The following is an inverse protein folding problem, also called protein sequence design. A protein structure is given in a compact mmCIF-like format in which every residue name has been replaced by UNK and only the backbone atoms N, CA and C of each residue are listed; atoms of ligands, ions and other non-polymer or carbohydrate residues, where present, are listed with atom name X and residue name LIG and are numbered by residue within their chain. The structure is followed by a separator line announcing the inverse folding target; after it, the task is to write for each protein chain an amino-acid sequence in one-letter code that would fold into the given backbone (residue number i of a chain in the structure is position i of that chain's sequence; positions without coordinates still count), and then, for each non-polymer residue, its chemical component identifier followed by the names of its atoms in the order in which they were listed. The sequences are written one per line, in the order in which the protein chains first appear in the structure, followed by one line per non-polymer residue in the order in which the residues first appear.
data_IF_597870333024
#
_entry.id   IF_597870333024
#
_cell.length_a   1.000
_cell.length_b   1.000
_cell.length_c   1.000
_cell.angle_alpha   90.00
_cell.angle_beta   90.00
_cell.angle_gamma   90.00
#
_symmetry.space_group_name_H-M   'P 1'
#
loop_
_entity.id
_entity.type
_entity.pdbx_description
1 polymer ?
#
# COMPACT_ATOMS: atom_id res chain seq x y z
N UNK A 1 24.38 -10.44 44.23
CA UNK A 1 24.32 -9.28 43.24
C UNK A 1 25.91 -8.57 42.88
N UNK A 2 26.71 -8.48 44.25
CA UNK A 2 27.63 -7.30 43.93
C UNK A 2 28.59 -8.31 42.83
N UNK A 3 28.81 -9.65 42.87
CA UNK A 3 29.20 -10.18 41.51
C UNK A 3 29.11 -9.76 40.17
N UNK A 4 27.94 -9.80 40.01
CA UNK A 4 27.54 -9.01 38.37
C UNK A 4 27.84 -7.97 38.31
N UNK A 5 27.43 -6.40 38.96
CA UNK A 5 28.12 -5.79 38.74
C UNK A 5 29.53 -5.52 38.69
N UNK A 6 30.84 -6.14 39.22
CA UNK A 6 31.98 -6.55 39.65
C UNK A 6 32.21 -7.14 38.02
N UNK A 7 32.04 -7.80 37.62
CA UNK A 7 32.18 -8.27 36.53
C UNK A 7 31.99 -7.57 35.25
N UNK A 8 30.71 -6.92 35.22
CA UNK A 8 30.18 -6.25 34.15
C UNK A 8 31.42 -4.88 34.18
N UNK A 9 31.45 -4.33 35.20
CA UNK A 9 32.83 -2.97 35.42
C UNK A 9 33.98 -3.23 35.23
N UNK A 10 34.73 -4.93 35.35
CA UNK A 10 35.76 -4.98 35.01
C UNK A 10 36.01 -5.52 33.17
N UNK A 11 34.49 -5.91 32.85
CA UNK A 11 34.52 -6.21 31.40
C UNK A 11 34.67 -4.81 30.88
N UNK A 12 33.64 -3.73 30.94
CA UNK A 12 34.10 -2.20 30.68
C UNK A 12 35.69 -1.79 30.54
N UNK A 13 36.00 -2.02 32.20
CA UNK A 13 37.60 -1.64 32.09
C UNK A 13 38.63 -2.34 30.92
N UNK A 14 38.38 -3.26 30.86
CA UNK A 14 39.04 -4.44 29.89
C UNK A 14 39.09 -3.63 28.47
N UNK A 15 37.61 -3.23 28.23
CA UNK A 15 37.32 -2.90 26.74
C UNK A 15 37.76 -1.69 26.54
N UNK A 16 38.24 -1.11 27.48
CA UNK A 16 38.51 0.64 27.19
C UNK A 16 40.12 0.54 27.06
N UNK A 17 40.46 -0.77 27.90
CA UNK A 17 41.86 -1.08 27.68
C UNK A 17 42.40 -1.93 26.20
N UNK A 18 41.61 -2.18 25.38
CA UNK A 18 41.78 -2.34 23.93
C UNK A 18 41.14 -1.74 23.07
N UNK A 19 41.39 -0.46 23.08
CA UNK A 19 40.24 0.63 22.10
C UNK A 19 40.38 0.19 20.65
N UNK A 20 41.66 -0.34 20.16
CA UNK A 20 41.37 -0.75 18.87
C UNK A 20 40.67 -2.28 18.37
N UNK A 21 40.75 -3.32 19.09
CA UNK A 21 39.86 -4.22 19.16
C UNK A 21 38.99 -3.83 19.26
N UNK A 22 38.09 -3.34 20.77
CA UNK A 22 36.82 -2.91 20.72
C UNK A 22 36.36 -2.07 19.45
N UNK A 23 37.02 -1.35 18.80
CA UNK A 23 36.18 -0.72 18.24
C UNK A 23 35.68 -1.41 17.07
N UNK A 24 36.69 -2.39 16.16
CA UNK A 24 36.39 -3.44 15.32
C UNK A 24 35.22 -3.85 15.79
N UNK A 25 35.49 -4.71 16.97
CA UNK A 25 34.35 -5.49 16.98
C UNK A 25 32.89 -4.72 17.39
N UNK A 26 32.72 -3.75 17.55
CA UNK A 26 31.76 -2.75 18.01
C UNK A 26 31.28 -2.29 16.22
N UNK A 27 31.74 -2.23 15.69
CA UNK A 27 31.56 -2.09 14.36
C UNK A 27 31.10 -2.61 13.69
N UNK A 28 31.62 -4.18 13.60
CA UNK A 28 31.36 -5.37 12.75
C UNK A 28 29.63 -6.09 13.59
N UNK A 29 29.49 -5.58 15.00
CA UNK A 29 28.10 -5.55 15.79
C UNK A 29 27.16 -4.47 15.03
N UNK A 30 27.40 -3.42 15.16
CA UNK A 30 27.07 -2.78 14.29
C UNK A 30 26.20 -2.44 13.11
N UNK A 31 27.09 -3.04 12.22
CA UNK A 31 26.93 -3.45 10.69
C UNK A 31 25.48 -4.44 10.58
N UNK A 32 26.65 -5.59 11.18
CA UNK A 32 25.54 -6.97 11.46
C UNK A 32 24.18 -6.78 11.77
N UNK A 33 24.00 -5.88 13.24
CA UNK A 33 22.44 -6.04 13.35
C UNK A 33 22.08 -4.48 12.66
N UNK A 34 22.31 -3.58 11.95
CA UNK A 34 22.36 -2.03 11.50
C UNK A 34 21.63 -2.67 9.64
N UNK A 35 22.53 -3.99 9.06
CA UNK A 35 21.81 -4.29 7.93
C UNK A 35 20.39 -4.96 8.27
N UNK A 36 20.82 -5.93 9.23
CA UNK A 36 19.45 -6.67 9.38
C UNK A 36 18.21 -5.42 9.64
N UNK A 37 18.00 -5.12 10.81
CA UNK A 37 17.51 -3.63 10.62
C UNK A 37 16.70 -3.00 9.68
N UNK A 38 17.85 -2.73 9.01
CA UNK A 38 17.47 -1.80 7.60
C UNK A 38 16.67 -2.59 6.90
N UNK A 39 17.44 -3.94 6.43
CA UNK A 39 16.64 -4.74 5.38
C UNK A 39 14.85 -5.01 5.84
N UNK A 40 14.87 -5.39 7.10
CA UNK A 40 13.51 -5.69 7.57
C UNK A 40 12.79 -4.35 7.71
N UNK A 41 13.36 -3.05 8.09
CA UNK A 41 11.97 -1.84 8.11
C UNK A 41 12.07 -1.21 6.64
N UNK A 42 12.79 -1.86 5.60
CA UNK A 42 12.53 -1.58 4.28
C UNK A 42 11.45 -2.32 3.62
N UNK A 43 11.58 -3.55 4.02
CA UNK A 43 10.55 -4.32 3.96
C UNK A 43 9.36 -4.12 4.34
N UNK A 44 9.33 -3.59 5.33
CA UNK A 44 7.99 -3.31 6.93
C UNK A 44 7.55 -1.95 5.61
N UNK A 45 8.34 -0.96 5.06
CA UNK A 45 7.88 0.23 5.12
C UNK A 45 7.23 -0.09 3.58
N UNK A 46 7.75 -0.83 2.98
CA UNK A 46 7.75 -0.82 1.33
C UNK A 46 6.16 -2.07 1.01
N UNK A 47 6.60 -3.44 2.01
CA UNK A 47 5.80 -4.58 1.66
C UNK A 47 4.51 -4.28 2.34
N UNK A 48 4.53 -3.87 4.14
CA UNK A 48 3.43 -3.44 4.99
C UNK A 48 3.03 -2.24 4.94
N UNK A 49 3.18 -1.48 4.17
CA UNK A 49 2.95 -0.10 3.90
C UNK A 49 1.28 -0.34 3.60
N UNK A 50 0.77 -0.13 5.01
CA UNK A 50 -0.96 -0.34 5.25
C UNK A 50 -1.48 0.41 4.34
N UNK A 51 -2.96 -0.44 3.58
CA UNK A 51 -3.57 0.52 2.64
C UNK A 51 -4.40 1.64 2.96
N UNK A 52 -4.18 2.59 2.57
CA UNK A 52 -4.65 4.01 3.08
C UNK A 52 -6.31 3.98 3.69
N UNK A 53 -6.69 3.39 4.71
CA UNK A 53 -7.78 3.18 5.15
C UNK A 53 -8.16 3.18 6.51
N UNK A 54 -9.19 3.49 7.38
CA UNK A 54 -9.83 3.38 9.19
C UNK A 54 -9.46 1.38 9.23
N UNK A 55 -8.35 1.12 9.78
CA UNK A 55 -8.13 0.28 10.78
C UNK A 55 -6.93 -1.24 9.04
N UNK A 56 -6.62 -0.78 9.05
CA UNK A 56 -5.64 -1.49 7.92
C UNK A 56 -5.23 -3.04 8.17
N UNK A 57 -5.24 -3.01 9.56
CA UNK A 57 -5.34 -4.28 10.16
C UNK A 57 -6.06 -5.70 10.32
N UNK A 58 -7.33 -4.90 9.61
CA UNK A 58 -8.29 -5.63 9.55
C UNK A 58 -8.87 -6.07 7.88
N UNK A 59 -8.03 -5.53 7.12
CA UNK A 59 -8.18 -5.69 5.67
C UNK A 59 -7.52 -7.29 5.50
N UNK A 60 -8.27 -8.10 4.52
CA UNK A 60 -7.91 -9.62 4.27
C UNK A 60 -8.27 -9.90 3.10
N UNK A 61 -6.84 -10.11 2.47
CA UNK A 61 -6.94 -11.09 1.00
C UNK A 61 -7.73 -12.19 0.73
N UNK A 62 -9.23 -12.34 -0.07
CA UNK A 62 -9.81 -13.39 -0.43
C UNK A 62 -9.08 -13.93 -1.38
N UNK A 63 -8.20 -15.56 -1.12
CA UNK A 63 -7.82 -16.41 -1.72
C UNK A 63 -8.78 -17.80 -2.63
N UNK A 64 -9.15 -18.14 -3.57
CA UNK A 64 -9.41 -19.08 -3.79
C UNK A 64 -8.32 -19.79 -4.25
N UNK A 65 -8.59 -21.36 -3.87
CA UNK A 65 -7.77 -22.25 -4.12
C UNK A 65 -8.29 -23.20 -4.23
N UNK A 66 -8.11 -24.09 -5.79
CA UNK A 66 -8.66 -25.03 -7.15
C UNK A 66 -7.99 -26.07 -6.14
N UNK A 67 -8.77 -27.13 -6.50
CA UNK A 67 -8.73 -28.61 -6.17
C UNK A 67 -6.93 -29.30 -6.76
N UNK A 68 -5.93 -28.53 -7.42
CA UNK A 68 -5.18 -28.97 -7.29
C UNK A 68 -4.02 -28.51 -6.44
N UNK A 69 -4.54 -27.14 -5.06
CA UNK A 69 -4.10 -26.53 -4.51
C UNK A 69 -3.29 -25.42 -4.93
N UNK A 70 -3.59 -25.11 -6.12
CA UNK A 70 -3.33 -23.40 -6.72
C UNK A 70 -4.20 -22.30 -5.93
N UNK A 71 -3.62 -20.98 -5.42
CA UNK A 71 -3.98 -20.01 -5.38
C UNK A 71 -4.45 -19.05 -6.19
N UNK A 72 -5.36 -19.06 -6.54
CA UNK A 72 -6.23 -17.27 -7.55
C UNK A 72 -6.14 -16.24 -6.68
N UNK A 73 -6.45 -15.45 -6.64
CA UNK A 73 -6.77 -14.40 -6.62
C UNK A 73 -7.63 -13.65 -7.33
N UNK A 74 -7.86 -14.31 -9.00
CA UNK A 74 -8.37 -13.78 -10.26
C UNK A 74 -9.96 -14.25 -9.65
N UNK A 75 -11.24 -13.14 -9.19
CA UNK A 75 -12.27 -13.53 -8.91
C UNK A 75 -13.15 -12.72 -10.18
N UNK A 76 -13.81 -13.29 -10.53
CA UNK A 76 -15.02 -12.70 -11.66
C UNK A 76 -15.82 -11.83 -11.07
N UNK A 77 -16.13 -10.68 -11.39
CA UNK A 77 -16.90 -9.14 -10.94
C UNK A 77 -18.09 -9.80 -10.62
N UNK A 78 -18.73 -11.01 -11.69
CA UNK A 78 -20.24 -11.74 -10.51
C UNK A 78 -19.86 -12.28 -9.42
N UNK A 79 -18.90 -13.10 -9.12
CA UNK A 79 -18.35 -14.04 -7.59
C UNK A 79 -17.88 -12.74 -6.99
N UNK A 80 -17.41 -11.64 -7.16
CA UNK A 80 -17.26 -10.46 -6.16
C UNK A 80 -18.74 -9.45 -5.86
N UNK A 81 -19.98 -9.50 -6.39
CA UNK A 81 -21.27 -9.19 -6.22
C UNK A 81 -22.16 -9.93 -5.85
N UNK A 82 -21.41 -11.62 -5.88
CA UNK A 82 -22.55 -12.40 -4.95
C UNK A 82 -22.08 -12.42 -3.17
N UNK A 83 -20.57 -12.28 -3.73
CA UNK A 83 -19.85 -12.67 -2.00
C UNK A 83 -20.57 -11.37 -1.48
N UNK A 84 -20.10 -9.51 -2.11
CA UNK A 84 -20.35 -8.77 -1.67
C UNK A 84 -21.41 -8.93 -0.92
N UNK A 85 -22.46 -9.01 -1.77
CA UNK A 85 -24.34 -8.97 -1.33
C UNK A 85 -24.76 -10.02 -0.59
N UNK A 86 -23.84 -11.16 -0.24
CA UNK A 86 -24.21 -12.34 0.73
C UNK A 86 -23.18 -12.41 1.42
N UNK A 87 -22.85 -11.28 2.08
CA UNK A 87 -21.51 -10.94 3.38
C UNK A 87 -22.22 -10.83 4.47
N UNK A 88 -22.27 -11.55 5.42
CA UNK A 88 -22.26 -11.67 6.77
C UNK A 88 -21.11 -11.65 7.77
N UNK A 89 -19.92 -11.63 7.24
CA UNK A 89 -18.43 -11.98 7.96
C UNK A 89 -17.64 -10.52 7.65
N UNK A 90 -17.73 -9.90 6.69
CA UNK A 90 -16.96 -8.65 6.47
C UNK A 90 -17.78 -7.40 6.80
N UNK A 91 -17.18 -6.03 7.51
CA UNK A 91 -17.40 -5.07 7.22
C UNK A 91 -17.97 -4.75 5.64
N UNK A 92 -17.36 -5.25 4.61
CA UNK A 92 -17.41 -4.85 3.53
C UNK A 92 -16.62 -5.46 2.68
N UNK A 93 -16.91 -5.83 1.39
CA UNK A 93 -15.72 -6.59 0.31
C UNK A 93 -15.66 -5.43 -0.76
N UNK A 94 -14.17 -5.32 -1.00
CA UNK A 94 -14.11 -4.48 -2.30
C UNK A 94 -13.45 -5.75 -3.28
N UNK A 95 -13.15 -4.95 -4.23
CA UNK A 95 -11.92 -5.43 -5.43
C UNK A 95 -11.06 -4.73 -5.92
N UNK A 96 -9.67 -4.75 -6.53
CA UNK A 96 -9.01 -3.56 -7.34
C UNK A 96 -8.51 -4.60 -8.34
N UNK A 97 -7.83 -4.07 -8.96
CA UNK A 97 -7.00 -4.36 -10.20
C UNK A 97 -5.97 -2.94 -10.64
N UNK A 98 -4.34 -3.39 -11.04
CA UNK A 98 -3.51 -2.40 -11.38
C UNK A 98 -3.07 -2.42 -12.65
N UNK A 99 -3.59 -2.21 -13.64
CA UNK A 99 -3.64 -2.46 -15.00
C UNK A 99 -2.61 -1.57 -15.30
N UNK A 100 -1.86 -2.00 -16.56
CA UNK A 100 -1.33 -1.04 -17.06
C UNK A 100 -1.71 -0.09 -18.01
N UNK A 101 -1.69 1.48 -17.32
CA UNK A 101 -2.59 2.51 -17.36
C UNK A 101 -1.19 2.92 -18.44
N UNK A 102 -1.67 3.73 -19.59
CA UNK A 102 -0.67 5.18 -20.40
C UNK A 102 -1.51 6.13 -20.32
N UNK A 103 -1.14 7.74 -19.71
CA UNK A 103 -2.20 8.74 -19.82
C UNK A 103 -1.17 9.71 -20.68
N UNK A 104 -2.32 9.85 -21.78
CA UNK A 104 -2.48 11.11 -22.92
C UNK A 104 -2.63 12.35 -22.68
N UNK A 105 -1.66 13.39 -22.32
CA UNK A 105 -2.10 15.06 -22.02
C UNK A 105 -1.12 15.61 -23.09
N UNK A 106 -2.00 16.70 -23.12
CA UNK A 106 -1.35 17.68 -24.28
C UNK A 106 -0.31 17.27 -25.06
N UNK A 107 -0.63 15.67 -25.65
CA UNK A 107 -0.23 15.37 -27.07
C UNK A 107 1.32 14.55 -26.70
N UNK A 108 1.36 14.45 -25.07
CA UNK A 108 2.29 13.58 -24.80
C UNK A 108 1.47 12.02 -23.99
N UNK A 109 2.08 10.91 -24.49
CA UNK A 109 1.76 9.68 -23.42
C UNK A 109 2.73 9.28 -22.74
N UNK A 110 2.59 8.96 -21.40
CA UNK A 110 3.27 8.96 -19.55
C UNK A 110 2.64 8.10 -19.01
N UNK A 111 3.24 6.79 -18.80
CA UNK A 111 3.02 5.91 -18.07
C UNK A 111 2.86 6.25 -16.95
N UNK A 112 1.25 5.64 -16.33
CA UNK A 112 0.59 6.28 -14.88
C UNK A 112 0.75 5.11 -14.60
N UNK A 113 0.51 4.92 -12.92
CA UNK A 113 0.01 4.22 -11.89
C UNK A 113 -1.06 4.40 -11.74
N UNK A 114 -2.37 3.66 -11.78
CA UNK A 114 -3.75 3.96 -11.31
C UNK A 114 -4.32 2.19 -11.15
N UNK A 115 -5.54 2.36 -10.73
CA UNK A 115 -6.18 1.05 -9.96
C UNK A 115 -7.65 0.99 -10.38
N UNK A 116 -8.29 0.03 -11.27
CA UNK A 116 -9.58 -0.21 -11.39
C UNK A 116 -10.38 -0.62 -10.43
N UNK A 117 -10.70 -0.09 -8.99
CA UNK A 117 -11.76 -0.33 -8.22
C UNK A 117 -13.33 -0.66 -8.16
N UNK A 118 -13.62 -1.49 -7.43
CA UNK A 118 -15.18 -1.58 -7.32
C UNK A 118 -15.84 0.21 -6.67
N UNK A 119 -17.17 -0.13 -7.10
CA UNK A 119 -17.98 1.38 -6.52
C UNK A 119 -17.72 1.13 -4.84
N UNK A 120 -17.68 0.59 -4.34
CA UNK A 120 -17.80 0.80 -2.95
C UNK A 120 -16.42 1.14 -2.42
N UNK A 121 -15.20 0.91 -3.00
CA UNK A 121 -13.96 1.02 -2.61
C UNK A 121 -13.57 2.05 -1.38
N UNK A 122 -13.90 3.30 -1.90
CA UNK A 122 -13.53 4.33 -0.85
C UNK A 122 -14.68 4.05 0.12
N UNK A 123 -15.68 3.51 -0.03
CA UNK A 123 -16.57 3.83 1.54
C UNK A 123 -16.18 2.40 2.31
N UNK A 124 -15.70 1.34 1.77
CA UNK A 124 -15.18 0.11 2.47
C UNK A 124 -13.97 0.65 3.30
N UNK A 125 -12.73 1.26 2.28
CA UNK A 125 -11.76 1.81 3.17
C UNK A 125 -11.89 2.97 4.60
N UNK A 126 -13.40 4.21 4.26
CA UNK A 126 -13.33 5.24 4.98
C UNK A 126 -12.93 6.23 4.28
N UNK A 127 -12.35 5.98 2.89
CA UNK A 127 -11.46 7.33 2.53
C UNK A 127 -12.28 8.06 2.13
N UNK A 128 -12.57 9.63 2.24
CA UNK A 128 -13.07 10.59 1.92
C UNK A 128 -12.41 11.42 0.87
N UNK A 129 -12.94 11.85 -0.25
CA UNK A 129 -12.18 13.30 -0.85
C UNK A 129 -12.03 14.51 -0.58
N UNK A 130 -10.98 14.82 -1.14
CA UNK A 130 -10.59 16.39 -0.68
C UNK A 130 -11.48 17.53 -1.43
N UNK A 131 -11.37 16.94 -2.28
CA UNK A 131 -12.10 17.59 -3.33
C UNK A 131 -13.18 16.71 -4.36
N UNK A 132 -14.47 17.16 -5.05
CA UNK A 132 -15.47 16.49 -6.17
C UNK A 132 -16.35 15.41 -5.03
N UNK A 133 -16.35 14.15 -5.86
CA UNK A 133 -16.74 12.74 -5.38
C UNK A 133 -15.83 11.92 -5.47
N UNK A 134 -16.30 10.86 -4.55
CA UNK A 134 -15.75 9.27 -4.40
C UNK A 134 -16.43 8.56 -5.68
N UNK A 135 -15.85 7.37 -5.75
CA UNK A 135 -16.76 6.78 -6.85
C UNK A 135 -18.27 6.44 -5.64
N UNK A 136 -18.53 5.53 -6.52
CA UNK A 136 -20.21 4.76 -5.66
C UNK A 136 -20.24 3.64 -6.97
N UNK A 137 -21.15 2.79 -6.24
CA UNK A 137 -21.46 2.07 -6.97
C UNK A 137 -22.44 1.82 -7.96
N UNK A 138 -22.91 2.60 -8.08
CA UNK A 138 -23.83 3.62 -9.19
C UNK A 138 -23.03 3.66 -10.54
N UNK A 139 -21.69 3.91 -10.55
CA UNK A 139 -20.32 4.16 -11.44
C UNK A 139 -19.80 3.13 -11.54
N UNK A 140 -20.24 2.10 -11.64
CA UNK A 140 -19.90 0.60 -11.96
C UNK A 140 -21.12 -0.52 -11.48
N UNK A 141 -22.22 0.03 -12.19
CA UNK A 141 -22.98 -0.74 -12.69
C UNK A 141 -23.24 -1.76 -14.10
N UNK A 142 -22.77 -0.64 -14.99
CA UNK A 142 -22.33 -0.95 -16.21
C UNK A 142 -21.13 -0.83 -16.56
N UNK A 143 -20.49 -2.02 -17.83
CA UNK A 143 -19.25 -2.06 -18.40
C UNK A 143 -18.98 -0.64 -19.26
N UNK A 144 -18.56 0.32 -18.98
CA UNK A 144 -17.81 1.32 -19.96
C UNK A 144 -18.54 2.20 -20.12
N UNK A 145 -19.76 2.29 -19.00
CA UNK A 145 -20.77 3.62 -19.20
C UNK A 145 -20.42 4.58 -18.27
N UNK A 146 -20.01 4.75 -17.48
CA UNK A 146 -18.64 6.14 -16.65
C UNK A 146 -17.48 5.61 -17.13
N UNK A 147 -16.97 6.82 -17.35
CA UNK A 147 -15.20 7.19 -17.19
C UNK A 147 -15.46 8.50 -16.20
N UNK A 148 -15.57 7.49 -15.15
CA UNK A 148 -15.09 8.19 -13.94
C UNK A 148 -14.03 8.06 -12.98
N UNK A 149 -12.82 8.97 -12.73
CA UNK A 149 -11.62 8.96 -12.31
C UNK A 149 -11.50 9.87 -11.19
N UNK A 150 -10.82 8.97 -9.57
CA UNK A 150 -10.11 9.68 -8.78
C UNK A 150 -8.44 9.64 -8.98
N UNK A 151 -8.26 10.82 -7.92
CA UNK A 151 -7.16 11.26 -8.71
C UNK A 151 -6.21 11.33 -7.28
N UNK A 152 -5.21 10.89 -7.08
CA UNK A 152 -4.04 11.01 -5.41
C UNK A 152 -4.29 12.31 -5.84
N UNK A 153 -3.94 13.04 -4.65
CA UNK A 153 -3.52 14.02 -4.18
C UNK A 153 -1.63 14.63 -4.74
N UNK A 154 -0.91 14.19 -4.94
CA UNK A 154 0.17 14.16 -5.34
C UNK A 154 -0.10 13.95 -6.72
N UNK A 155 -0.47 13.43 -7.46
CA UNK A 155 -1.32 13.54 -8.90
C UNK A 155 -1.41 14.86 -9.08
N UNK A 156 -2.46 15.16 -8.47
CA UNK A 156 -3.33 16.70 -8.07
C UNK A 156 -2.44 17.86 -8.69
N UNK A 157 -1.57 18.05 -7.45
CA UNK A 157 -0.16 18.72 -6.71
C UNK A 157 0.83 18.64 -8.26
N UNK A 158 1.12 17.65 -8.80
CA UNK A 158 1.99 17.83 -10.02
C UNK A 158 1.54 17.94 -11.31
N UNK A 159 1.08 17.32 -11.41
CA UNK A 159 -0.09 17.76 -13.11
C UNK A 159 -0.98 18.92 -13.03
N UNK A 160 -1.99 18.96 -11.88
CA UNK A 160 -3.20 20.16 -12.06
C UNK A 160 -2.65 21.68 -11.40
N UNK A 161 -1.46 21.47 -10.71
CA UNK A 161 -0.77 22.46 -9.71
C UNK A 161 -1.66 22.83 -8.91
N UNK A 162 -2.86 21.56 -7.75
CA UNK A 162 -3.59 21.78 -6.88
C UNK A 162 -4.90 22.58 -7.48
N UNK A 163 -5.15 22.96 -9.33
CA UNK A 163 -6.35 23.51 -9.13
C UNK A 163 -7.54 22.62 -8.58
N UNK A 164 -8.39 23.46 -8.52
CA UNK A 164 -9.79 23.19 -7.97
C UNK A 164 -11.06 22.99 -8.91
N UNK A 165 -9.91 23.63 -10.45
CA UNK A 165 -10.54 23.02 -12.03
C UNK A 165 -10.73 22.20 -12.42
N UNK A 166 -9.40 21.25 -11.81
CA UNK A 166 -9.48 19.56 -12.21
C UNK A 166 -10.86 18.67 -12.28
N UNK A 167 -11.86 18.98 -11.41
CA UNK A 167 -12.69 18.34 -11.18
C UNK A 167 -13.73 18.63 -12.29
N UNK A 168 -13.83 17.43 -13.25
CA UNK A 168 -15.07 17.50 -14.54
C UNK A 168 -14.12 17.74 -15.45
N UNK A 169 -12.61 17.41 -15.49
CA UNK A 169 -12.18 17.59 -16.86
C UNK A 169 -11.44 16.29 -17.62
N UNK A 170 -11.35 16.05 -18.52
CA UNK A 170 -11.24 14.85 -19.42
C UNK A 170 -10.02 14.13 -19.05
N UNK A 171 -9.45 13.25 -18.76
CA UNK A 171 -8.48 12.79 -19.33
C UNK A 171 -8.23 11.37 -19.94
N UNK A 172 -7.51 11.04 -20.95
CA UNK A 172 -7.43 10.08 -21.98
C UNK A 172 -6.60 8.79 -21.59
N UNK A 173 -7.27 7.95 -21.12
CA UNK A 173 -6.02 6.84 -20.84
C UNK A 173 -6.19 5.90 -22.37
N UNK A 174 -4.77 4.90 -22.12
CA UNK A 174 -4.54 4.07 -23.05
C UNK A 174 -4.85 4.38 -24.80
N UNK A 175 -4.61 5.64 -25.06
CA UNK A 175 -5.00 6.56 -26.30
C UNK A 175 -3.90 5.94 -27.33
#
# INVERSE_FOLDING_TARGET
MDSFIQDLRYGLRMLLKSPGFTAVVVLSLALGIGANTAIFSLIDAVLLKMLPGKNPEQLVLLHTVDAQGNNSTIHSYPLYQRLRDHNDVFSGIFVASSPRLSLSMEGQASPVVGELVSGNYFSVLEVHPILGRALTIEDDRVPGAHSVAVISHSFWKNRFELSPSVVGKTITLNA
#
